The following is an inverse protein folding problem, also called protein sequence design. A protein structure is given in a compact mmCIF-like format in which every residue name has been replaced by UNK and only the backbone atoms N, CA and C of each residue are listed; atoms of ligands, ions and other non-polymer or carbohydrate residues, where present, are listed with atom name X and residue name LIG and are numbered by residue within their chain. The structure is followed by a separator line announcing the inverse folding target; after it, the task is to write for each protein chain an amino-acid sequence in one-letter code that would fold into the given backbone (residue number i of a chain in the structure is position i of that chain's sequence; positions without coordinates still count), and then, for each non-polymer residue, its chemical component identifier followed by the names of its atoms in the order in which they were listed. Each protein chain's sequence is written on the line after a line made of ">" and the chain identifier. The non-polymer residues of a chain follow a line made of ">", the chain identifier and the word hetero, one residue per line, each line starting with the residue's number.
data_IF_793498861627
#
_entry.id   IF_793498861627
#
_cell.length_a   1.000
_cell.length_b   1.000
_cell.length_c   1.000
_cell.angle_alpha   90.00
_cell.angle_beta   90.00
_cell.angle_gamma   90.00
#
_symmetry.space_group_name_H-M   'P 1'
#
loop_
_entity.id
_entity.type
_entity.pdbx_description
1 polymer ?
#
# COMPACT_ATOMS: atom_id res chain seq x y z
N UNK A 1 -13.63 -17.59 -22.43
CA UNK A 1 -13.44 -19.24 -22.68
C UNK A 1 -12.54 -19.98 -22.89
N UNK A 2 -11.32 -20.14 -23.13
CA UNK A 2 -10.47 -20.37 -22.07
C UNK A 2 -9.33 -20.27 -22.64
N UNK A 3 -8.52 -19.37 -22.59
CA UNK A 3 -6.73 -19.40 -22.53
C UNK A 3 -6.21 -20.49 -21.91
N UNK A 4 -6.81 -20.38 -20.29
CA UNK A 4 -6.73 -21.40 -19.29
C UNK A 4 -6.00 -22.79 -19.44
N UNK A 5 -6.44 -23.62 -20.49
CA UNK A 5 -6.33 -25.03 -20.31
C UNK A 5 -5.35 -25.28 -21.14
N UNK A 6 -4.80 -25.00 -21.95
CA UNK A 6 -3.27 -24.99 -22.79
C UNK A 6 -2.16 -25.33 -21.92
N UNK A 7 -1.83 -24.18 -21.12
CA UNK A 7 -0.69 -24.14 -20.19
C UNK A 7 -0.94 -25.38 -19.10
N UNK A 8 -2.17 -25.68 -18.80
CA UNK A 8 -1.88 -26.70 -17.20
C UNK A 8 -1.59 -28.30 -18.46
N UNK A 9 -1.33 -28.80 -19.56
CA UNK A 9 -1.21 -30.00 -19.70
C UNK A 9 0.54 -30.42 -20.38
N UNK A 10 0.78 -28.94 -20.64
CA UNK A 10 2.74 -29.02 -20.61
C UNK A 10 3.55 -29.05 -19.00
N UNK A 11 2.99 -28.62 -18.60
CA UNK A 11 3.30 -28.80 -16.77
C UNK A 11 3.62 -30.62 -16.54
N UNK A 12 2.59 -30.78 -16.93
CA UNK A 12 2.10 -31.99 -15.93
C UNK A 12 2.70 -33.24 -16.70
N UNK A 13 3.56 -33.18 -17.93
CA UNK A 13 4.29 -34.06 -18.94
C UNK A 13 5.69 -33.89 -18.46
N UNK A 14 6.11 -32.90 -17.60
CA UNK A 14 7.75 -33.11 -17.12
C UNK A 14 8.25 -33.58 -15.97
N UNK A 15 6.73 -33.09 -14.88
CA UNK A 15 6.95 -33.56 -13.27
C UNK A 15 7.03 -35.11 -13.37
N UNK A 16 6.54 -36.30 -14.19
CA UNK A 16 6.60 -37.65 -13.75
C UNK A 16 7.57 -38.47 -13.90
N UNK A 17 8.55 -37.54 -15.06
CA UNK A 17 10.37 -38.25 -14.94
C UNK A 17 11.09 -37.91 -13.71
N UNK A 18 11.71 -37.13 -12.83
CA UNK A 18 11.93 -36.56 -11.61
C UNK A 18 11.45 -37.73 -10.34
N UNK A 19 10.59 -38.36 -10.50
CA UNK A 19 9.75 -38.34 -9.14
C UNK A 19 10.12 -39.77 -8.68
N UNK A 20 11.19 -40.64 -9.33
CA UNK A 20 11.41 -41.93 -9.48
C UNK A 20 12.67 -42.22 -8.58
N UNK A 21 14.06 -41.30 -8.49
CA UNK A 21 14.90 -41.53 -7.85
C UNK A 21 15.39 -40.46 -6.23
N UNK A 22 14.21 -40.28 -5.65
CA UNK A 22 14.37 -39.32 -4.50
C UNK A 22 13.71 -40.25 -2.94
N UNK A 23 13.64 -41.55 -3.40
CA UNK A 23 13.27 -42.25 -1.46
C UNK A 23 14.38 -42.99 -0.86
N UNK A 24 15.27 -42.29 -0.58
CA UNK A 24 16.41 -43.02 0.42
C UNK A 24 17.16 -42.50 1.31
N UNK A 25 16.88 -41.00 2.17
CA UNK A 25 17.35 -40.32 3.46
C UNK A 25 16.49 -40.93 4.43
N UNK A 26 16.88 -41.56 5.44
CA UNK A 26 16.94 -42.19 6.88
C UNK A 26 16.63 -41.00 7.87
N UNK A 27 15.40 -41.40 8.15
CA UNK A 27 14.86 -40.52 9.51
C UNK A 27 15.38 -40.70 10.74
N UNK A 28 16.04 -40.03 10.92
CA UNK A 28 16.22 -39.49 12.83
C UNK A 28 15.61 -38.67 13.48
N UNK A 29 15.31 -39.05 14.75
CA UNK A 29 14.47 -37.84 15.36
C UNK A 29 15.10 -36.98 15.98
N UNK A 30 15.10 -35.08 15.11
CA UNK A 30 15.75 -34.29 16.25
C UNK A 30 15.14 -34.53 17.68
N UNK A 31 15.58 -34.20 18.75
CA UNK A 31 14.64 -33.98 20.05
C UNK A 31 15.20 -32.39 20.33
N UNK A 32 14.11 -31.78 19.24
CA UNK A 32 14.34 -30.36 20.18
C UNK A 32 13.87 -29.96 21.33
N UNK A 33 14.59 -29.46 22.23
CA UNK A 33 14.34 -29.67 23.36
C UNK A 33 13.95 -27.87 23.49
N UNK A 34 12.48 -27.82 24.36
CA UNK A 34 11.74 -26.58 24.25
C UNK A 34 12.12 -26.09 25.73
N UNK A 35 13.53 -25.02 25.32
CA UNK A 35 13.54 -24.45 26.68
C UNK A 35 13.16 -23.20 26.44
N UNK A 36 12.14 -23.01 27.74
CA UNK A 36 11.91 -21.60 28.40
C UNK A 36 11.41 -21.08 27.41
N UNK A 37 9.91 -20.77 26.88
CA UNK A 37 8.70 -19.76 26.80
C UNK A 37 8.46 -19.41 28.56
N UNK A 38 9.68 -17.81 28.96
CA UNK A 38 9.53 -18.13 30.64
C UNK A 38 9.82 -16.51 31.03
N UNK A 39 9.52 -15.77 29.91
CA UNK A 39 9.50 -14.22 29.88
C UNK A 39 8.32 -13.27 29.46
N UNK A 40 7.54 -14.01 28.56
CA UNK A 40 5.74 -12.72 28.43
C UNK A 40 5.17 -13.48 29.31
N UNK A 41 5.35 -13.90 30.60
CA UNK A 41 4.33 -13.36 31.45
C UNK A 41 4.34 -12.34 32.56
N UNK A 42 4.60 -11.27 32.31
CA UNK A 42 4.40 -10.03 33.00
C UNK A 42 3.57 -9.28 32.11
N UNK A 43 3.30 -9.28 30.95
CA UNK A 43 2.38 -8.69 30.07
C UNK A 43 0.78 -9.34 30.26
N UNK A 44 0.32 -10.18 30.94
CA UNK A 44 -0.60 -10.48 30.76
C UNK A 44 -1.71 -9.63 31.39
N UNK A 45 -2.12 -9.21 30.75
CA UNK A 45 -3.41 -8.26 30.79
C UNK A 45 -4.40 -7.52 32.39
N UNK A 46 -3.89 -6.31 32.05
CA UNK A 46 -4.77 -5.40 32.24
C UNK A 46 -6.42 -5.20 31.48
N UNK A 47 -6.64 -6.66 32.09
CA UNK A 47 -8.26 -6.12 31.26
C UNK A 47 -8.78 -4.80 31.28
N UNK A 48 -9.33 -4.07 30.31
CA UNK A 48 -10.09 -2.43 30.38
C UNK A 48 -11.14 -3.25 31.51
N UNK A 49 -10.93 -2.11 32.72
CA UNK A 49 -12.51 -1.91 33.53
C UNK A 49 -13.74 -2.30 32.66
N UNK A 50 -14.54 -3.08 33.53
CA UNK A 50 -15.85 -2.63 32.62
C UNK A 50 -16.06 -1.20 32.31
N UNK A 51 -16.55 -0.83 31.31
CA UNK A 51 -17.01 0.42 30.63
C UNK A 51 -18.03 1.03 32.13
N UNK A 52 -17.50 2.38 32.58
CA UNK A 52 -18.54 3.01 33.86
C UNK A 52 -19.11 3.94 33.26
N UNK A 53 -18.77 4.20 32.13
CA UNK A 53 -19.94 5.75 31.03
C UNK A 53 -20.31 6.87 32.31
N UNK A 54 -19.93 6.48 33.59
CA UNK A 54 -20.32 7.69 34.45
C UNK A 54 -19.77 8.90 34.55
N UNK A 55 -19.64 9.96 33.72
CA UNK A 55 -18.63 11.59 33.50
C UNK A 55 -19.51 12.61 34.53
N UNK A 56 -20.50 12.14 35.42
CA UNK A 56 -21.03 13.19 36.27
C UNK A 56 -19.88 14.03 37.41
N UNK A 57 -19.10 13.22 38.04
CA UNK A 57 -17.91 14.05 38.74
C UNK A 57 -16.62 14.72 37.98
N UNK A 58 -16.52 14.33 36.62
CA UNK A 58 -15.52 15.01 35.95
C UNK A 58 -16.48 16.62 35.32
N UNK A 59 -17.46 16.23 35.05
CA UNK A 59 -18.24 17.29 34.51
C UNK A 59 -18.56 18.53 35.26
N UNK A 60 -18.43 18.33 36.48
CA UNK A 60 -18.72 19.34 37.38
C UNK A 60 -17.52 20.59 37.76
N UNK A 61 -16.27 20.03 36.74
CA UNK A 61 -15.31 21.30 36.67
C UNK A 61 -14.59 21.17 35.00
N UNK A 62 -15.26 20.22 34.76
CA UNK A 62 -14.46 19.94 32.47
C UNK A 62 -15.99 20.23 31.98
N UNK A 63 -17.14 20.77 32.38
CA UNK A 63 -18.80 20.87 31.46
C UNK A 63 -18.72 22.44 31.02
N UNK A 64 -17.46 23.31 31.70
CA UNK A 64 -17.32 24.51 30.36
C UNK A 64 -16.55 24.59 29.84
N UNK A 65 -17.33 24.68 28.57
CA UNK A 65 -16.31 24.73 26.90
C UNK A 65 -15.50 25.61 26.89
N UNK A 66 -15.39 26.27 27.98
CA UNK A 66 -14.25 27.74 27.42
C UNK A 66 -13.47 27.52 28.33
N UNK A 67 -13.48 26.55 29.37
CA UNK A 67 -12.81 26.25 30.42
C UNK A 67 -11.36 25.71 29.97
N UNK A 68 -10.29 26.59 30.57
CA UNK A 68 -8.66 26.39 30.33
C UNK A 68 -7.56 26.49 31.67
N UNK A 69 -6.57 26.11 31.21
CA UNK A 69 -5.52 26.00 31.99
C UNK A 69 -4.00 26.50 31.43
N UNK A 70 -3.26 27.34 31.71
CA UNK A 70 -2.13 28.13 31.56
C UNK A 70 -0.97 27.21 31.80
N UNK A 71 0.05 26.07 31.11
CA UNK A 71 0.51 25.65 31.59
C UNK A 71 2.38 26.73 31.46
N UNK A 72 3.63 26.23 32.10
CA UNK A 72 4.44 26.84 32.58
C UNK A 72 5.29 27.37 32.06
N UNK A 73 5.29 27.03 30.27
CA UNK A 73 6.17 27.65 28.82
C UNK A 73 5.44 28.75 28.34
N UNK A 74 3.97 29.10 29.22
CA UNK A 74 2.76 30.11 28.82
C UNK A 74 1.87 29.68 27.93
N UNK A 75 1.73 28.30 27.47
CA UNK A 75 0.82 27.79 26.42
C UNK A 75 -0.34 28.02 27.23
N UNK A 76 -1.63 27.80 26.82
CA UNK A 76 -2.92 27.79 26.82
C UNK A 76 -3.45 26.39 26.47
N UNK A 77 -3.99 25.45 27.38
CA UNK A 77 -4.32 24.13 27.21
C UNK A 77 -5.77 24.10 27.26
N UNK A 78 -7.01 23.74 26.73
CA UNK A 78 -8.28 23.93 26.48
C UNK A 78 -8.56 22.36 27.61
N UNK A 79 -9.29 22.53 28.47
CA UNK A 79 -9.81 21.30 29.88
C UNK A 79 -11.08 21.52 29.57
N UNK A 80 -11.92 22.37 29.07
CA UNK A 80 -13.08 22.05 28.98
C UNK A 80 -13.72 20.81 27.80
N UNK A 81 -15.21 20.33 28.16
CA UNK A 81 -15.10 19.07 27.29
C UNK A 81 -17.01 19.18 27.10
N UNK A 82 -17.04 18.88 26.15
CA UNK A 82 -18.93 19.38 25.91
C UNK A 82 -18.86 17.78 25.67
N UNK A 83 -19.97 17.02 26.33
CA UNK A 83 -19.75 16.05 27.19
C UNK A 83 -20.60 14.86 25.98
N UNK A 84 -21.55 15.83 24.64
CA UNK A 84 -22.42 15.29 23.62
C UNK A 84 -21.22 14.85 22.76
N UNK A 85 -20.24 15.58 22.42
CA UNK A 85 -19.00 15.07 21.66
C UNK A 85 -18.69 13.96 21.74
N UNK A 86 -18.06 13.63 22.56
CA UNK A 86 -17.70 12.32 22.99
C UNK A 86 -18.90 11.24 23.03
N UNK A 87 -19.99 11.36 23.44
CA UNK A 87 -21.33 10.41 23.10
C UNK A 87 -21.52 10.45 22.08
N UNK A 88 -20.88 11.18 20.87
CA UNK A 88 -21.17 10.90 19.43
C UNK A 88 -20.07 10.53 18.57
N UNK A 89 -19.14 10.18 19.19
CA UNK A 89 -17.90 9.54 18.40
C UNK A 89 -18.11 8.30 18.55
N UNK A 90 -17.17 7.88 18.27
CA UNK A 90 -17.24 5.95 18.14
C UNK A 90 -16.30 5.24 19.34
N UNK A 91 -15.97 5.79 20.44
CA UNK A 91 -16.03 5.41 21.85
C UNK A 91 -17.37 5.67 22.72
N UNK A 92 -18.54 6.52 21.82
CA UNK A 92 -19.61 6.86 22.72
C UNK A 92 -20.94 6.28 22.73
N UNK A 93 -21.99 6.49 22.72
CA UNK A 93 -22.94 5.53 22.88
C UNK A 93 -23.19 4.85 21.86
N UNK A 94 -22.73 4.80 20.53
CA UNK A 94 -22.72 3.70 19.37
C UNK A 94 -21.77 2.34 19.59
N UNK A 95 -20.87 2.69 20.66
CA UNK A 95 -19.71 1.75 21.11
C UNK A 95 -20.59 0.27 21.29
N UNK A 96 -19.82 -1.02 20.54
CA UNK A 96 -20.59 -1.51 20.82
C UNK A 96 -19.94 -2.86 22.16
N UNK A 97 -18.81 -2.32 22.59
CA UNK A 97 -18.09 -2.72 23.94
C UNK A 97 -18.88 -2.14 24.72
N UNK A 98 -20.00 -0.72 24.88
CA UNK A 98 -20.29 0.15 25.77
C UNK A 98 -19.54 1.37 25.71
N UNK A 99 -20.02 2.18 26.26
CA UNK A 99 -19.86 3.86 26.27
C UNK A 99 -18.78 4.35 26.95
N UNK A 100 -17.50 4.65 26.75
CA UNK A 100 -16.15 5.08 27.48
C UNK A 100 -16.58 5.84 28.13
N UNK A 101 -16.16 5.84 29.46
CA UNK A 101 -16.36 7.33 30.14
C UNK A 101 -14.97 7.70 30.33
N UNK A 102 -14.77 8.93 31.55
CA UNK A 102 -13.93 9.74 31.45
C UNK A 102 -12.75 8.85 32.22
N UNK A 103 -13.02 8.33 33.04
CA UNK A 103 -11.94 7.85 33.44
C UNK A 103 -11.18 6.10 32.82
N UNK A 104 -11.97 5.74 31.42
CA UNK A 104 -11.75 4.49 31.28
C UNK A 104 -10.53 5.02 30.11
N UNK A 105 -10.12 6.30 29.73
CA UNK A 105 -9.16 6.95 29.13
C UNK A 105 -8.27 7.45 30.42
N UNK A 106 -8.83 8.56 31.13
CA UNK A 106 -7.97 9.28 31.85
C UNK A 106 -7.32 8.66 32.92
N UNK A 107 -7.77 7.56 33.38
CA UNK A 107 -7.73 6.74 34.92
C UNK A 107 -8.34 7.04 36.02
N UNK A 108 -8.13 6.32 37.20
CA UNK A 108 -9.16 6.83 38.30
C UNK A 108 -8.11 8.02 39.52
N UNK A 109 -6.66 8.12 38.93
CA UNK A 109 -5.96 8.66 39.54
C UNK A 109 -5.97 9.93 39.28
N UNK A 110 -6.55 9.99 37.95
CA UNK A 110 -6.30 11.56 37.60
C UNK A 110 -6.97 12.91 38.76
N UNK A 111 -7.46 12.17 39.41
CA UNK A 111 -8.04 13.13 40.26
C UNK A 111 -7.66 12.50 41.84
N UNK A 112 -7.58 13.10 42.65
CA UNK A 112 -7.08 14.56 42.72
C UNK A 112 -5.49 15.07 41.73
N UNK A 113 -6.02 15.71 41.09
CA UNK A 113 -4.95 16.44 39.92
C UNK A 113 -3.57 17.05 40.68
N UNK A 114 -2.77 15.54 41.22
CA UNK A 114 -1.71 15.69 41.96
C UNK A 114 -0.35 15.48 40.84
N UNK A 115 -0.91 15.07 40.16
CA UNK A 115 0.43 15.61 39.10
C UNK A 115 0.83 16.77 38.43
N UNK A 116 2.60 16.94 38.79
CA UNK A 116 2.85 18.23 38.09
C UNK A 116 2.48 18.12 36.40
N UNK A 117 1.86 19.82 36.13
CA UNK A 117 1.57 20.32 34.75
C UNK A 117 2.46 19.96 33.56
N UNK A 118 2.20 19.67 32.63
CA UNK A 118 2.79 19.41 31.52
C UNK A 118 3.69 20.63 31.45
N UNK A 119 5.09 20.45 30.80
CA UNK A 119 5.89 21.74 30.18
C UNK A 119 4.88 22.33 29.17
N UNK A 120 4.63 22.16 28.37
CA UNK A 120 3.74 22.23 26.87
C UNK A 120 2.18 21.94 26.62
N UNK A 121 1.23 22.63 25.73
CA UNK A 121 0.43 22.14 25.58
C UNK A 121 0.64 20.81 24.21
N UNK A 122 1.56 20.66 23.66
CA UNK A 122 2.20 20.15 22.89
C UNK A 122 2.72 19.06 23.47
N UNK A 123 3.48 18.80 24.64
CA UNK A 123 4.00 17.61 25.34
C UNK A 123 2.65 17.52 25.96
N UNK A 124 2.02 18.00 26.43
CA UNK A 124 0.45 17.06 26.80
C UNK A 124 0.25 16.15 26.45
N UNK A 125 -0.09 16.77 24.91
CA UNK A 125 -0.75 16.50 23.61
C UNK A 125 -0.52 15.11 23.38
N UNK A 126 1.36 14.97 23.46
CA UNK A 126 2.00 13.79 23.02
C UNK A 126 1.80 12.83 23.78
N UNK A 127 1.82 13.14 25.37
CA UNK A 127 1.79 12.45 26.32
C UNK A 127 0.54 11.60 26.75
N UNK A 128 -0.80 12.64 26.77
CA UNK A 128 -1.72 12.02 26.58
C UNK A 128 -2.29 11.01 25.12
N UNK A 129 -1.76 10.65 24.10
CA UNK A 129 -1.48 9.95 22.53
C UNK A 129 -1.71 8.80 23.02
N UNK A 130 -0.38 8.79 24.31
CA UNK A 130 -0.97 7.00 24.67
C UNK A 130 -1.41 6.33 25.47
N UNK A 131 -2.59 6.89 25.69
CA UNK A 131 -3.44 6.39 26.53
C UNK A 131 -4.44 5.52 25.23
N UNK A 132 -3.97 5.77 24.10
CA UNK A 132 -5.06 5.11 22.69
C UNK A 132 -4.02 3.72 23.31
N UNK A 133 -2.46 3.39 23.44
CA UNK A 133 -2.20 2.17 22.92
C UNK A 133 -1.92 1.14 23.99
N UNK A 134 -2.89 1.47 25.40
CA UNK A 134 -3.81 0.55 26.31
C UNK A 134 -4.82 -0.89 25.76
N UNK A 135 -5.19 -0.01 24.43
CA UNK A 135 -6.68 -0.33 23.54
C UNK A 135 -6.23 -0.98 22.21
N UNK A 136 -5.20 0.20 21.74
CA UNK A 136 -5.18 -0.27 20.20
C UNK A 136 -4.13 -0.95 20.09
N UNK A 137 -3.86 -1.68 20.66
CA UNK A 137 -2.42 -2.68 20.28
C UNK A 137 -1.54 -2.67 19.24
N UNK A 138 -2.68 -3.62 18.52
CA UNK A 138 -2.31 -3.54 16.86
C UNK A 138 -1.93 -2.15 15.89
N UNK A 139 -2.39 -0.99 16.07
CA UNK A 139 -2.31 -0.02 15.70
C UNK A 139 -0.62 0.27 16.57
N UNK A 140 -0.82 0.66 17.75
CA UNK A 140 0.95 0.75 18.35
C UNK A 140 1.92 -0.13 17.70
N UNK A 141 1.42 -1.85 17.63
CA UNK A 141 2.63 -2.92 17.17
C UNK A 141 3.13 -1.51 15.73
N UNK A 142 2.38 -1.67 15.09
CA UNK A 142 2.60 -1.04 13.49
C UNK A 142 3.48 0.40 13.13
N UNK A 143 3.22 0.78 14.60
CA UNK A 143 3.83 2.74 15.02
C UNK A 143 5.46 2.67 14.71
N UNK A 144 6.37 1.48 15.33
CA UNK A 144 7.41 1.62 15.57
C UNK A 144 8.27 2.05 14.59
N UNK A 145 7.99 1.14 13.17
CA UNK A 145 8.65 1.72 12.14
C UNK A 145 7.88 3.10 10.99
N UNK A 146 6.98 3.70 12.10
CA UNK A 146 6.89 4.93 11.55
C UNK A 146 7.07 6.30 11.23
N UNK A 147 7.16 6.97 10.54
CA UNK A 147 8.40 8.25 10.25
C UNK A 147 7.54 9.10 11.23
N UNK A 148 6.65 9.21 12.08
CA UNK A 148 6.01 10.20 13.05
C UNK A 148 6.45 9.59 14.25
N UNK A 149 6.38 8.39 14.29
CA UNK A 149 6.82 8.24 16.03
C UNK A 149 7.98 8.41 15.71
N UNK A 150 9.12 8.06 14.70
CA UNK A 150 10.37 8.01 15.19
C UNK A 150 10.65 9.33 15.22
N UNK A 151 10.05 10.36 14.62
CA UNK A 151 10.36 11.75 15.11
C UNK A 151 10.04 12.52 15.95
N UNK A 152 9.05 11.69 16.72
CA UNK A 152 8.57 11.94 18.40
C UNK A 152 10.04 11.82 19.06
N UNK A 153 9.84 10.02 18.67
CA UNK A 153 11.03 9.48 19.38
C UNK A 153 12.49 10.51 19.61
N UNK A 154 12.96 10.88 18.35
CA UNK A 154 14.06 11.85 18.58
C UNK A 154 13.94 13.37 18.76
N UNK A 155 12.80 13.54 19.61
CA UNK A 155 12.76 14.72 19.99
C UNK A 155 11.81 15.72 19.45
N UNK A 156 11.37 15.33 18.27
CA UNK A 156 10.69 16.59 17.15
C UNK A 156 9.35 16.50 17.85
N UNK A 157 8.66 16.97 19.00
CA UNK A 157 7.26 17.08 19.62
C UNK A 157 6.21 17.21 18.63
N UNK A 158 6.71 17.62 17.52
CA UNK A 158 5.84 18.81 16.68
C UNK A 158 5.47 17.54 15.67
N UNK A 159 5.71 16.34 15.78
CA UNK A 159 5.40 15.52 14.61
C UNK A 159 4.17 14.76 15.25
N UNK A 160 3.53 14.24 14.09
CA UNK A 160 1.95 13.42 14.43
C UNK A 160 1.61 12.40 15.30
N UNK A 161 1.11 12.66 16.46
CA UNK A 161 0.79 11.58 17.40
C UNK A 161 -0.73 11.17 17.31
N UNK A 162 -1.38 10.24 17.52
CA UNK A 162 -2.63 9.95 17.79
C UNK A 162 -3.78 11.03 17.73
N UNK A 163 -4.37 11.81 18.45
CA UNK A 163 -4.61 12.57 18.50
C UNK A 163 -4.79 13.87 17.60
N UNK A 164 -3.64 14.26 16.39
CA UNK A 164 -3.36 14.87 15.57
C UNK A 164 -3.77 14.53 14.32
N UNK A 165 -4.50 13.07 13.90
CA UNK A 165 -5.06 12.19 13.04
C UNK A 165 -6.83 12.21 13.54
N UNK A 166 -6.53 11.59 14.55
CA UNK A 166 -7.92 11.06 15.19
C UNK A 166 -8.91 11.82 16.19
N UNK A 167 -8.20 13.10 16.54
CA UNK A 167 -8.66 13.92 17.62
C UNK A 167 -8.67 13.20 18.77
N UNK A 168 -9.17 14.17 20.10
CA UNK A 168 -9.74 13.44 21.45
C UNK A 168 -10.47 12.98 21.45
N UNK A 169 -11.20 14.00 21.94
CA UNK A 169 -12.92 13.65 22.17
C UNK A 169 -14.15 12.95 21.48
N UNK A 170 -13.46 13.46 20.05
CA UNK A 170 -14.53 13.63 18.87
C UNK A 170 -14.01 12.59 17.61
N UNK A 171 -13.14 11.83 17.90
CA UNK A 171 -13.28 10.13 17.13
C UNK A 171 -14.00 9.93 16.32
N UNK A 172 -14.19 10.31 14.83
CA UNK A 172 -15.31 9.56 14.02
C UNK A 172 -14.31 8.31 13.16
N UNK A 173 -15.20 7.39 12.64
CA UNK A 173 -15.03 6.67 11.81
C UNK A 173 -13.81 7.01 10.68
N UNK A 174 -13.04 6.17 10.76
CA UNK A 174 -11.76 6.62 10.15
C UNK A 174 -11.12 6.74 8.79
N UNK A 175 -13.17 6.85 7.94
CA UNK A 175 -13.23 6.87 6.51
C UNK A 175 -14.34 7.46 6.01
N UNK A 176 -14.95 8.10 7.23
CA UNK A 176 -16.03 8.65 6.74
C UNK A 176 -16.10 10.48 7.57
N UNK A 177 -16.04 11.01 6.62
CA UNK A 177 -16.26 11.18 5.23
C UNK A 177 -15.06 11.33 4.40
N UNK A 178 -14.40 9.85 3.41
CA UNK A 178 -13.43 9.99 2.90
C UNK A 178 -12.25 10.94 2.70
N UNK A 179 -12.70 12.04 2.26
CA UNK A 179 -12.09 13.42 1.87
C UNK A 179 -11.11 13.68 3.15
N UNK A 180 -11.39 13.28 4.33
CA UNK A 180 -11.56 13.79 5.96
C UNK A 180 -9.67 13.53 6.12
N UNK A 181 -9.62 12.08 5.43
CA UNK A 181 -8.64 11.31 5.56
C UNK A 181 -6.86 12.36 4.90
N UNK A 182 -7.29 12.97 3.89
CA UNK A 182 -6.73 13.75 3.17
C UNK A 182 -6.37 15.21 3.56
N UNK A 183 -7.87 15.49 4.16
CA UNK A 183 -7.85 16.76 4.87
C UNK A 183 -6.96 17.17 5.88
N UNK A 184 -6.83 16.01 6.90
CA UNK A 184 -6.00 15.78 8.07
C UNK A 184 -4.61 15.53 7.62
N UNK A 185 -4.15 14.83 6.78
CA UNK A 185 -2.40 15.17 6.06
C UNK A 185 -2.24 16.51 5.81
N UNK A 186 -2.93 17.34 5.08
CA UNK A 186 -2.92 18.68 5.00
C UNK A 186 -3.27 19.82 5.91
N UNK A 187 -3.29 19.57 7.43
CA UNK A 187 -3.16 20.43 8.03
C UNK A 187 -1.88 20.55 8.50
N UNK A 188 -0.58 19.68 8.01
CA UNK A 188 0.30 19.59 8.14
C UNK A 188 1.70 19.50 6.48
N UNK A 189 1.00 18.82 6.49
CA UNK A 189 1.52 18.79 4.96
C UNK A 189 0.84 19.92 3.61
N UNK A 190 0.54 20.55 4.00
CA UNK A 190 0.25 22.29 2.97
C UNK A 190 -0.11 22.00 1.75
N UNK A 191 1.22 21.62 1.24
CA UNK A 191 1.96 22.05 -0.29
C UNK A 191 1.82 20.82 -0.93
N UNK A 192 1.87 19.73 -0.35
CA UNK A 192 1.73 18.38 -0.52
C UNK A 192 -0.10 18.24 -1.01
N UNK A 193 -0.83 18.54 -0.02
CA UNK A 193 -1.99 18.27 0.16
C UNK A 193 -2.75 19.63 -0.86
N UNK A 194 -2.26 20.43 -1.31
CA UNK A 194 -2.38 21.41 -2.40
C UNK A 194 -2.05 21.08 -3.78
N UNK A 195 -1.05 20.30 -4.00
CA UNK A 195 -0.80 19.49 -5.16
C UNK A 195 -1.89 18.28 -6.11
N UNK A 196 -2.19 17.66 -4.25
CA UNK A 196 -3.02 16.60 -4.28
C UNK A 196 -4.29 17.04 -4.80
N UNK A 197 -5.03 17.63 -4.11
CA UNK A 197 -6.37 18.20 -4.35
C UNK A 197 -6.55 19.29 -5.46
N UNK A 198 -5.72 19.60 -6.35
CA UNK A 198 -5.30 19.69 -8.04
C UNK A 198 -5.02 18.74 -8.85
N UNK A 199 -4.81 16.98 -8.01
CA UNK A 199 -4.47 16.45 -9.47
C UNK A 199 -6.14 15.83 -9.42
N UNK A 200 -5.76 15.03 -10.46
CA UNK A 200 -7.42 13.92 -10.82
C UNK A 200 -7.83 13.64 -9.68
N UNK A 201 -6.78 12.78 -8.97
CA UNK A 201 -7.23 12.18 -7.97
C UNK A 201 -8.33 12.81 -6.75
N UNK A 202 -7.28 13.64 -6.34
CA UNK A 202 -8.00 14.83 -5.60
C UNK A 202 -9.01 15.68 -5.74
N UNK A 203 -9.07 15.93 -7.08
CA UNK A 203 -10.70 16.83 -7.88
C UNK A 203 -11.71 16.10 -8.28
N UNK A 204 -11.61 14.64 -8.13
CA UNK A 204 -12.52 13.56 -7.85
C UNK A 204 -12.81 12.84 -6.37
N UNK A 205 -11.81 13.07 -5.48
CA UNK A 205 -12.05 12.45 -4.10
C UNK A 205 -12.96 13.98 -3.39
N UNK A 206 -12.53 15.35 -4.01
CA UNK A 206 -13.42 16.80 -3.20
C UNK A 206 -14.60 16.97 -4.34
N UNK A 207 -14.84 16.27 -5.17
CA UNK A 207 -16.14 15.84 -6.03
C UNK A 207 -17.54 14.67 -5.47
N UNK A 208 -16.42 14.19 -4.42
CA UNK A 208 -17.61 13.29 -4.01
C UNK A 208 -17.37 11.58 -4.37
N UNK A 209 -16.24 11.36 -5.24
CA UNK A 209 -16.04 10.14 -6.08
C UNK A 209 -15.33 9.37 -4.57
N UNK A 210 -15.62 8.12 -4.14
CA UNK A 210 -14.96 7.97 -2.77
C UNK A 210 -14.29 6.37 -3.78
N UNK A 211 -14.20 6.07 -4.94
CA UNK A 211 -13.57 5.26 -5.57
C UNK A 211 -11.73 5.67 -5.95
N UNK A 212 -11.40 6.85 -5.66
CA UNK A 212 -10.23 7.47 -6.17
C UNK A 212 -9.07 7.43 -4.79
N UNK A 213 -8.01 6.96 -4.98
CA UNK A 213 -7.31 7.31 -3.74
C UNK A 213 -6.84 8.66 -3.10
N UNK A 214 -6.52 8.04 -1.99
CA UNK A 214 -6.27 9.67 -0.63
C UNK A 214 -5.06 9.56 -0.25
N UNK A 215 -4.88 9.87 0.80
CA UNK A 215 -3.12 9.62 1.09
C UNK A 215 -2.49 8.48 1.58
N UNK A 216 -3.45 7.86 2.39
CA UNK A 216 -3.41 6.23 3.19
C UNK A 216 -3.13 5.15 2.34
N UNK A 217 -3.77 5.31 1.01
CA UNK A 217 -4.06 4.42 -0.24
C UNK A 217 -2.87 4.41 -0.42
N UNK A 218 -1.97 5.16 -0.72
CA UNK A 218 -0.79 5.18 -0.98
C UNK A 218 0.45 4.82 0.02
N UNK A 219 0.62 5.46 0.87
CA UNK A 219 1.52 5.42 2.08
C UNK A 219 1.25 4.90 3.70
N UNK A 220 -0.20 4.05 3.33
CA UNK A 220 -0.18 3.50 4.43
C UNK A 220 -0.97 3.93 5.59
N UNK A 221 -1.11 3.17 6.75
CA UNK A 221 -1.17 3.60 8.04
C UNK A 221 -1.32 2.60 9.11
N UNK A 222 -0.86 2.85 9.92
CA UNK A 222 -0.05 3.49 11.00
C UNK A 222 1.53 3.25 11.20
N UNK A 223 2.18 2.65 10.12
CA UNK A 223 3.72 2.14 10.10
C UNK A 223 4.11 3.34 8.65
N UNK A 224 3.66 4.26 8.41
CA UNK A 224 3.74 4.93 7.15
C UNK A 224 5.71 5.35 7.29
N UNK A 225 5.44 4.53 6.07
CA UNK A 225 6.98 4.22 5.60
C UNK A 225 7.50 5.31 5.27
N UNK A 226 9.29 6.12 4.99
CA UNK A 226 9.90 6.93 4.49
C UNK A 226 9.70 6.73 2.87
N UNK A 227 9.04 7.70 2.16
CA UNK A 227 8.21 8.05 1.19
C UNK A 227 9.60 7.73 -0.42
N UNK A 228 10.82 8.15 0.19
CA UNK A 228 12.17 8.21 -0.46
C UNK A 228 12.87 6.88 -0.44
N UNK A 229 12.55 6.16 0.22
CA UNK A 229 13.55 4.37 0.53
C UNK A 229 13.15 3.49 -1.31
N UNK A 230 14.35 3.37 -1.09
CA UNK A 230 14.10 1.98 -2.11
C UNK A 230 13.11 1.23 -2.22
N UNK A 231 12.81 0.80 -0.74
CA UNK A 231 11.54 -0.34 -0.78
C UNK A 231 10.45 0.74 -1.03
N UNK A 232 10.03 1.93 -0.73
CA UNK A 232 8.71 2.73 -1.62
C UNK A 232 8.89 2.49 -3.42
N UNK A 233 9.71 3.07 -3.19
CA UNK A 233 9.96 3.42 -4.79
C UNK A 233 9.85 1.89 -5.93
N UNK A 234 10.44 1.06 -5.18
CA UNK A 234 10.42 -0.44 -5.85
C UNK A 234 9.13 -1.03 -5.84
N UNK A 235 8.51 -1.03 -4.93
CA UNK A 235 7.17 -1.45 -4.36
C UNK A 235 5.65 -0.30 -5.54
N UNK A 236 5.86 1.20 -5.79
CA UNK A 236 5.36 2.35 -6.53
C UNK A 236 4.63 1.35 -7.32
N UNK A 237 4.60 0.74 -8.47
CA UNK A 237 3.99 0.18 -9.55
C UNK A 237 2.88 -1.04 -8.83
N UNK A 238 2.90 -1.83 -7.86
CA UNK A 238 1.86 -2.73 -7.24
C UNK A 238 1.30 -1.69 -6.91
N UNK A 239 1.46 -0.92 -5.99
CA UNK A 239 0.64 0.34 -5.37
C UNK A 239 -0.47 1.11 -6.90
N UNK A 240 0.11 1.56 -7.65
CA UNK A 240 -0.64 1.95 -8.64
C UNK A 240 -1.89 1.01 -9.67
N UNK A 241 -1.50 -0.62 -9.49
CA UNK A 241 -1.73 -1.34 -9.86
C UNK A 241 -3.27 -1.91 -9.06
N UNK A 242 -2.87 -1.57 -7.33
CA UNK A 242 -4.13 -1.52 -6.67
C UNK A 242 -5.39 -1.87 -7.01
N UNK A 243 -5.48 -0.34 -7.74
CA UNK A 243 -6.70 0.23 -8.85
C UNK A 243 -6.06 -0.06 -10.26
N UNK A 244 -5.31 0.24 -10.85
CA UNK A 244 -4.98 0.69 -11.94
C UNK A 244 -5.15 -0.92 -12.59
N UNK A 245 -5.22 -1.97 -12.47
CA UNK A 245 -5.50 -2.92 -12.68
C UNK A 245 -6.44 -3.85 -12.86
N UNK A 246 -7.05 -3.18 -11.55
CA UNK A 246 -8.55 -3.52 -11.62
C UNK A 246 -9.30 -3.23 -12.84
N UNK A 247 -10.32 -4.30 -13.19
CA UNK A 247 -11.02 -4.27 -14.30
C UNK A 247 -12.35 -3.38 -13.97
N UNK A 248 -12.74 -3.78 -12.46
CA UNK A 248 -14.15 -3.23 -12.74
C UNK A 248 -14.28 -1.94 -11.56
N UNK A 249 -13.01 -1.56 -11.38
CA UNK A 249 -12.61 -0.35 -10.58
C UNK A 249 -12.81 1.12 -12.32
N UNK A 250 -11.72 0.30 -13.12
CA UNK A 250 -11.25 1.28 -14.23
C UNK A 250 -12.23 1.34 -15.58
N UNK A 251 -13.12 -0.07 -15.32
CA UNK A 251 -14.51 -0.04 -16.31
C UNK A 251 -15.15 1.61 -15.91
N UNK A 252 -15.30 2.11 -14.71
CA UNK A 252 -16.17 3.31 -14.58
C UNK A 252 -15.40 4.67 -15.24
N UNK A 253 -13.78 5.23 -15.12
CA UNK A 253 -13.24 5.78 -15.60
C UNK A 253 -13.00 5.48 -17.28
N UNK A 254 -13.21 4.46 -17.88
CA UNK A 254 -12.54 4.08 -19.03
C UNK A 254 -11.50 4.25 -19.73
N UNK A 255 -10.83 3.68 -18.51
CA UNK A 255 -9.02 3.24 -18.29
C UNK A 255 -8.46 2.03 -18.44
N UNK A 256 -7.60 1.90 -18.90
CA UNK A 256 -7.39 0.31 -19.57
C UNK A 256 -6.78 -0.25 -18.99
N UNK A 257 -7.01 -1.67 -18.40
CA UNK A 257 -5.93 -1.93 -16.85
C UNK A 257 -4.62 -2.77 -17.69
N UNK A 258 -4.78 -2.82 -18.99
CA UNK A 258 -3.45 -3.04 -19.83
C UNK A 258 -2.74 -1.93 -19.66
N UNK A 259 -2.21 -0.73 -18.83
CA UNK A 259 -1.27 0.18 -18.05
C UNK A 259 -0.39 -0.49 -17.46
N UNK A 260 -0.72 -1.45 -16.56
CA UNK A 260 -0.08 -2.32 -15.90
C UNK A 260 0.35 -3.54 -16.57
N UNK A 261 -0.15 -4.30 -17.17
CA UNK A 261 0.97 -5.44 -18.38
C UNK A 261 1.29 -4.60 -19.01
N UNK A 262 1.13 -3.27 -20.17
CA UNK A 262 2.08 -2.82 -20.82
C UNK A 262 3.67 -2.57 -19.94
N UNK A 263 3.39 -1.89 -18.35
CA UNK A 263 4.76 -1.50 -17.67
C UNK A 263 5.48 -2.72 -17.47
N UNK A 264 4.95 -3.76 -17.00
CA UNK A 264 5.81 -4.86 -16.48
C UNK A 264 6.34 -5.82 -17.93
N UNK A 265 5.90 -5.54 -18.88
CA UNK A 265 6.57 -5.77 -20.30
C UNK A 265 7.22 -5.05 -20.64
N UNK A 266 7.49 -4.00 -19.73
CA UNK A 266 8.36 -2.83 -20.48
C UNK A 266 9.81 -2.97 -19.72
N UNK A 267 11.08 -2.72 -20.13
CA UNK A 267 12.14 -2.34 -19.90
C UNK A 267 12.12 -2.28 -18.41
N UNK A 268 11.83 -0.86 -18.12
CA UNK A 268 11.61 -0.37 -17.44
C UNK A 268 10.94 -1.29 -15.83
N UNK A 269 9.32 -1.58 -16.26
CA UNK A 269 8.71 -2.58 -15.21
C UNK A 269 9.51 -3.75 -14.80
N UNK A 270 9.92 -4.42 -15.75
CA UNK A 270 10.59 -5.69 -15.45
C UNK A 270 11.64 -5.68 -14.72
N UNK A 271 12.62 -4.45 -14.82
CA UNK A 271 13.49 -4.30 -14.23
C UNK A 271 13.09 -3.80 -12.56
N UNK A 272 12.35 -3.28 -12.62
CA UNK A 272 11.60 -2.48 -11.37
C UNK A 272 10.95 -3.71 -10.68
N UNK A 273 10.28 -4.36 -11.55
CA UNK A 273 10.10 -5.82 -10.61
C UNK A 273 10.69 -6.79 -10.22
N UNK A 274 11.71 -7.29 -11.13
CA UNK A 274 13.44 -7.80 -10.76
C UNK A 274 13.69 -7.39 -9.37
N UNK A 275 14.04 -6.22 -9.19
CA UNK A 275 14.87 -5.34 -7.93
C UNK A 275 13.34 -5.56 -6.93
N UNK A 276 12.64 -5.52 -6.33
CA UNK A 276 11.64 -5.66 -5.89
C UNK A 276 11.55 -7.36 -5.54
N UNK A 277 11.20 -8.07 -6.18
CA UNK A 277 11.69 -9.44 -5.97
C UNK A 277 12.85 -10.20 -5.50
N UNK A 278 14.20 -9.42 -5.54
CA UNK A 278 15.52 -10.15 -5.10
C UNK A 278 16.01 -8.95 -3.99
N UNK A 279 16.00 -7.95 -4.35
CA UNK A 279 16.51 -7.05 -3.68
C UNK A 279 15.80 -5.70 -3.47
N UNK A 280 14.56 -5.31 -2.75
CA UNK A 280 13.96 -4.75 -2.96
C UNK A 280 14.14 -3.55 -2.01
N UNK A 281 15.43 -3.22 -1.18
CA UNK A 281 16.28 -2.39 -0.78
C UNK A 281 17.12 -1.38 -1.45
N UNK A 282 17.33 -1.93 -2.67
CA UNK A 282 18.46 -1.47 -3.38
C UNK A 282 17.73 -0.44 -4.20
N UNK A 283 18.01 0.90 -4.14
CA UNK A 283 17.43 1.75 -5.41
C UNK A 283 17.52 1.35 -6.80
N UNK A 284 16.25 1.12 -7.51
CA UNK A 284 16.56 1.49 -9.44
C UNK A 284 16.69 2.70 -9.68
N UNK A 285 17.20 2.61 -10.58
CA UNK A 285 17.43 3.99 -11.88
C UNK A 285 16.40 3.86 -12.75
N UNK A 286 15.50 3.01 -12.69
CA UNK A 286 14.27 2.75 -13.59
C UNK A 286 13.51 3.79 -13.57
N UNK A 287 12.85 3.87 -14.26
CA UNK A 287 11.30 4.72 -14.53
C UNK A 287 10.46 4.17 -13.76
N UNK A 288 9.62 4.33 -12.72
CA UNK A 288 8.33 4.21 -12.27
C UNK A 288 6.87 5.14 -12.96
N UNK A 289 6.07 4.70 -12.61
CA UNK A 289 4.21 5.17 -12.87
C UNK A 289 4.68 6.35 -12.23
N UNK A 290 4.53 6.88 -11.59
CA UNK A 290 5.11 8.70 -10.54
C UNK A 290 6.17 9.46 -11.58
N UNK A 291 7.16 8.91 -11.76
CA UNK A 291 8.49 9.62 -12.50
C UNK A 291 7.69 9.65 -13.96
N UNK A 292 6.85 9.58 -14.74
CA UNK A 292 6.43 9.88 -15.87
C UNK A 292 4.79 10.40 -15.55
N UNK A 293 3.97 10.57 -14.79
CA UNK A 293 2.75 10.36 -13.84
C UNK A 293 2.97 12.00 -13.22
N UNK A 294 3.66 12.10 -12.41
CA UNK A 294 3.81 12.56 -11.16
C UNK A 294 3.49 12.03 -10.31
N UNK A 295 3.91 12.37 -8.90
CA UNK A 295 3.48 11.97 -7.08
C UNK A 295 2.10 12.53 -6.89
N UNK A 296 2.42 13.70 -6.51
CA UNK A 296 1.19 14.24 -5.50
C UNK A 296 0.01 14.82 -6.77
N UNK A 297 0.79 15.70 -8.47
CA UNK A 297 0.06 16.17 -8.73
C UNK A 297 -0.15 15.68 -10.23
N UNK A 298 -0.65 14.44 -10.33
CA UNK A 298 -0.89 13.71 -11.39
C UNK A 298 -2.06 14.04 -12.00
N UNK A 299 -1.80 14.34 -13.48
CA UNK A 299 -2.57 14.47 -14.28
C UNK A 299 -3.07 13.70 -15.34
N UNK A 300 -4.73 14.44 -15.83
CA UNK A 300 -5.12 13.39 -16.76
C UNK A 300 -4.00 13.22 -18.20
N UNK A 301 -4.03 12.07 -18.72
CA UNK A 301 -2.85 11.65 -19.29
C UNK A 301 -3.01 12.71 -20.73
N UNK A 302 -4.44 13.01 -21.03
CA UNK A 302 -4.87 13.42 -22.37
C UNK A 302 -4.55 14.95 -21.92
N UNK A 303 -4.34 15.66 -20.89
CA UNK A 303 -4.25 17.17 -20.67
C UNK A 303 -3.11 17.71 -21.47
N UNK A 304 -3.13 18.63 -21.83
CA UNK A 304 -1.91 19.80 -22.51
C UNK A 304 -0.80 19.94 -21.12
N UNK A 305 -1.22 19.78 -19.84
CA UNK A 305 -0.27 19.91 -18.61
C UNK A 305 0.26 18.65 -18.34
N UNK A 306 -0.07 17.40 -18.90
CA UNK A 306 0.63 16.18 -18.48
C UNK A 306 1.70 15.50 -19.14
N UNK A 307 3.02 15.10 -17.73
CA UNK A 307 4.11 14.82 -18.30
C UNK A 307 4.03 13.81 -19.16
N UNK A 308 2.89 13.10 -20.08
CA UNK A 308 2.98 11.60 -20.43
C UNK A 308 2.53 12.59 -22.36
N UNK A 309 2.15 13.82 -22.10
CA UNK A 309 1.96 13.83 -23.52
C UNK A 309 2.69 14.47 -24.56
N UNK A 310 2.11 14.19 -25.84
CA UNK A 310 3.58 13.76 -26.85
C UNK A 310 4.48 15.20 -27.01
N UNK A 311 4.17 16.51 -26.34
CA UNK A 311 4.88 17.56 -26.82
C UNK A 311 5.89 17.47 -25.43
N UNK A 312 5.26 17.40 -24.25
CA UNK A 312 6.24 17.34 -22.61
C UNK A 312 7.47 15.91 -22.65
N UNK A 313 6.82 15.05 -23.76
CA UNK A 313 7.12 13.70 -23.11
C UNK A 313 8.94 13.64 -23.35
N UNK A 314 9.29 14.34 -24.21
CA UNK A 314 10.70 14.28 -24.44
C UNK A 314 11.24 14.88 -23.45
N UNK A 315 10.77 15.82 -22.63
CA UNK A 315 11.62 16.53 -21.05
C UNK A 315 11.75 15.62 -20.51
N UNK A 316 10.23 14.33 -19.50
CA UNK A 316 10.26 13.81 -19.14
C UNK A 316 11.24 12.48 -19.13
N UNK A 317 11.55 12.05 -20.45
CA UNK A 317 12.08 10.77 -20.84
C UNK A 317 13.92 11.41 -20.50
N UNK A 318 14.52 13.23 -21.04
CA UNK A 318 15.34 13.15 -20.54
C UNK A 318 15.81 13.41 -18.88
N UNK A 319 14.88 13.15 -18.30
CA UNK A 319 15.38 12.81 -16.48
C UNK A 319 16.61 12.13 -16.68
N UNK A 320 16.34 10.93 -17.30
CA UNK A 320 17.07 9.70 -17.24
C UNK A 320 17.96 9.19 -18.76
N UNK A 321 17.20 9.97 -19.77
CA UNK A 321 18.42 10.16 -20.71
C UNK A 321 18.17 11.65 -21.93
N UNK A 322 19.34 12.19 -20.95
CA UNK A 322 20.61 13.62 -21.06
C UNK A 322 20.57 13.37 -22.71
N UNK A 323 20.57 12.98 -23.72
CA UNK A 323 21.05 12.62 -24.52
C UNK A 323 19.93 12.53 -25.97
N UNK A 324 18.71 11.68 -24.99
CA UNK A 324 17.47 11.22 -26.33
C UNK A 324 17.37 12.66 -27.18
N UNK A 325 17.20 12.17 -28.43
CA UNK A 325 16.99 13.06 -29.45
C UNK A 325 15.34 13.71 -29.27
N UNK A 326 14.85 14.72 -30.65
CA UNK A 326 13.50 14.71 -30.07
C UNK A 326 12.38 13.72 -30.89
N UNK A 327 12.84 12.74 -32.30
CA UNK A 327 12.27 11.34 -31.94
C UNK A 327 12.34 10.27 -31.27
N UNK A 328 13.30 10.59 -30.55
CA UNK A 328 13.42 9.42 -29.29
C UNK A 328 12.44 8.60 -28.61
N UNK A 329 11.00 10.06 -27.75
CA UNK A 329 9.73 9.41 -27.13
C UNK A 329 8.72 8.78 -29.02
N UNK A 330 9.04 8.94 -30.13
CA UNK A 330 8.40 8.14 -31.33
C UNK A 330 8.17 6.57 -31.21
N UNK A 331 9.17 6.11 -30.46
CA UNK A 331 9.64 4.27 -30.49
C UNK A 331 8.87 3.94 -29.44
N UNK A 332 8.34 4.97 -28.81
CA UNK A 332 7.39 5.04 -27.30
C UNK A 332 5.80 4.46 -27.94
N UNK A 333 4.91 3.32 -27.71
CA UNK A 333 3.88 3.13 -27.94
C UNK A 333 2.58 3.34 -26.85
N UNK A 334 2.94 3.99 -25.81
CA UNK A 334 2.75 4.54 -25.10
C UNK A 334 1.98 3.43 -24.01
N UNK A 335 0.83 3.02 -23.28
CA UNK A 335 0.23 2.13 -22.58
C UNK A 335 -1.26 1.76 -23.14
N UNK A 336 -0.63 1.20 -24.56
CA UNK A 336 -1.77 0.95 -25.76
C UNK A 336 -1.15 -0.79 -26.34
N UNK A 337 -2.01 -1.62 -26.33
CA UNK A 337 -2.00 -2.71 -27.11
C UNK A 337 -1.95 -2.54 -28.43
N UNK A 338 -0.63 -2.89 -29.15
CA UNK A 338 -1.14 -2.62 -30.89
C UNK A 338 -2.10 -3.48 -31.24
N UNK A 339 -3.15 -2.58 -32.39
CA UNK A 339 -3.96 -2.72 -32.77
C UNK A 339 -3.75 -2.23 -34.82
N UNK A 340 -4.78 -2.71 -35.20
CA UNK A 340 -4.73 -2.69 -37.01
C UNK A 340 -5.12 -0.66 -36.91
N UNK A 341 -5.73 -0.30 -35.52
CA UNK A 341 -6.10 0.78 -35.68
C UNK A 341 -5.29 2.09 -34.88
N UNK A 342 -4.37 1.19 -33.85
CA UNK A 342 -2.83 1.91 -33.11
C UNK A 342 -1.51 1.17 -33.25
N UNK A 343 -0.42 1.65 -33.99
CA UNK A 343 0.65 1.33 -34.16
C UNK A 343 0.48 -0.55 -35.66
N UNK A 344 -0.71 -0.48 -36.61
CA UNK A 344 -0.74 -1.48 -37.23
C UNK A 344 0.68 -2.09 -37.61
N UNK A 345 1.68 -1.58 -38.47
CA UNK A 345 2.98 -2.28 -38.18
C UNK A 345 3.15 -3.27 -37.14
N UNK A 346 3.08 -2.86 -36.13
CA UNK A 346 4.00 -3.88 -34.88
C UNK A 346 2.92 -4.85 -34.80
N UNK A 347 1.54 -4.56 -34.87
CA UNK A 347 0.50 -5.62 -35.24
C UNK A 347 0.52 -6.49 -35.70
N UNK A 348 0.81 -6.10 -36.99
CA UNK A 348 0.99 -7.28 -38.10
C UNK A 348 2.55 -7.77 -37.87
N UNK A 349 3.65 -7.45 -37.51
CA UNK A 349 4.64 -8.33 -36.94
C UNK A 349 4.50 -8.99 -35.47
N UNK A 350 3.57 -8.87 -34.55
CA UNK A 350 3.50 -9.62 -33.72
C UNK A 350 2.53 -10.83 -34.08
N UNK A 351 1.53 -10.55 -35.11
CA UNK A 351 0.65 -11.84 -35.89
C UNK A 351 1.51 -12.19 -36.73
N UNK A 352 2.14 -12.15 -37.00
CA UNK A 352 3.37 -12.87 -37.67
C UNK A 352 4.26 -13.79 -37.15
N UNK A 353 4.71 -13.53 -36.27
CA UNK A 353 5.50 -14.07 -35.32
C UNK A 353 4.79 -15.38 -34.24
N UNK A 354 3.17 -14.77 -34.20
CA UNK A 354 2.41 -15.46 -33.48
C UNK A 354 1.98 -16.87 -34.40
N UNK A 355 2.18 -16.73 -36.09
CA UNK A 355 1.99 -17.65 -36.43
C UNK A 355 3.11 -18.73 -36.36
N UNK A 356 3.90 -17.83 -37.09
CA UNK A 356 5.88 -18.36 -37.45
C UNK A 356 6.27 -19.39 -36.11
N UNK A 357 6.22 -18.70 -34.93
CA UNK A 357 6.53 -19.66 -33.97
C UNK A 357 6.12 -20.95 -33.91
N UNK A 358 4.44 -20.83 -33.47
CA UNK A 358 4.14 -22.29 -33.47
C UNK A 358 4.15 -23.61 -34.54
N UNK A 359 4.17 -23.05 -35.41
CA UNK A 359 4.30 -23.17 -36.63
C UNK A 359 5.30 -24.61 -37.19
N UNK A 360 6.72 -23.29 -36.65
CA UNK A 360 7.74 -23.82 -37.23
C UNK A 360 7.99 -24.99 -35.63
N UNK A 361 7.70 -24.98 -34.66
CA UNK A 361 7.99 -25.47 -33.59
C UNK A 361 7.24 -26.48 -33.69
N UNK A 362 5.63 -26.52 -34.17
CA UNK A 362 5.05 -27.62 -34.14
C UNK A 362 5.48 -28.33 -35.03
N UNK A 363 6.52 -28.08 -36.23
CA UNK A 363 6.93 -28.90 -37.75
C UNK A 363 8.35 -29.69 -36.75
N UNK A 364 9.27 -29.30 -35.99
CA UNK A 364 10.28 -29.21 -35.40
C UNK A 364 9.43 -31.16 -34.47
N UNK A 365 8.32 -30.42 -33.38
CA UNK A 365 8.03 -31.75 -32.51
C UNK A 365 8.08 -32.78 -33.54
N UNK A 366 6.75 -32.39 -34.87
CA UNK A 366 6.05 -33.44 -35.48
C UNK A 366 7.50 -34.74 -36.32
N UNK A 367 8.69 -33.87 -36.59
CA UNK A 367 9.73 -34.40 -37.18
C UNK A 367 9.92 -35.13 -36.02
N UNK A 368 10.26 -34.70 -35.15
CA UNK A 368 10.66 -35.74 -34.11
C UNK A 368 10.25 -37.03 -33.54
N UNK A 369 8.79 -36.18 -33.28
CA UNK A 369 8.01 -37.89 -32.97
C UNK A 369 7.60 -38.91 -34.42
N UNK A 370 7.82 -38.04 -35.52
CA UNK A 370 7.96 -39.44 -36.13
C UNK A 370 9.17 -40.12 -36.80
N UNK A 371 10.69 -39.28 -36.18
CA UNK A 371 11.75 -40.38 -36.44
C UNK A 371 11.71 -41.22 -34.71
N UNK A 372 10.84 -40.97 -33.75
CA UNK A 372 10.65 -41.72 -32.40
C UNK A 372 10.04 -42.79 -33.03
N UNK A 373 8.72 -42.70 -33.08
CA UNK A 373 7.97 -43.31 -33.96
C UNK A 373 8.18 -44.72 -34.81
N UNK A 374 9.35 -44.10 -35.89
CA UNK A 374 9.84 -45.35 -36.97
C UNK A 374 10.90 -46.10 -36.14
N UNK A 375 11.84 -45.42 -34.80
CA UNK A 375 12.88 -45.93 -34.30
C UNK A 375 12.10 -47.20 -33.49
N UNK A 376 10.98 -46.91 -32.57
CA UNK A 376 10.17 -47.51 -32.32
C UNK A 376 9.84 -48.55 -32.63
N UNK A 377 8.96 -48.74 -34.13
CA UNK A 377 8.38 -49.89 -35.00
C UNK A 377 10.03 -50.46 -35.33
N UNK A 378 10.92 -49.93 -35.83
CA UNK A 378 12.24 -50.93 -36.18
C UNK A 378 12.53 -51.91 -35.00
N UNK A 379 12.37 -51.13 -33.60
CA UNK A 379 12.42 -51.88 -32.37
C UNK A 379 11.72 -53.21 -32.52
N UNK A 380 10.84 -53.01 -32.31
CA UNK A 380 9.68 -54.11 -32.11
C UNK A 380 9.68 -54.77 -33.46
N UNK A 381 9.86 -54.63 -34.42
CA UNK A 381 10.02 -55.36 -35.94
C UNK A 381 11.23 -56.36 -35.45
N UNK A 382 12.31 -55.89 -35.04
CA UNK A 382 13.44 -56.42 -35.11
C UNK A 382 13.37 -57.33 -33.94
N UNK A 383 12.01 -57.68 -33.34
CA UNK A 383 12.13 -58.93 -31.75
C UNK A 383 11.46 -59.75 -32.48
N UNK A 384 10.79 -59.52 -33.52
CA UNK A 384 9.59 -60.91 -34.07
C UNK A 384 10.40 -61.80 -35.13
N UNK A 385 11.63 -62.09 -35.34
CA UNK A 385 12.48 -62.46 -36.47
C UNK A 385 13.56 -63.28 -35.32
N UNK A 386 13.73 -63.83 -34.21
CA UNK A 386 13.97 -64.57 -33.50
C UNK A 386 13.16 -65.57 -33.38
#
# INVERSE_FOLDING_TARGET
>A
MTRLHVKAWLLAGIGIILLATGYLFVSLPVRIHAQEAQESQAVQNAMPSEPTGDNSFCLVCHADSDATATLDDGTTLHVGVDPSVLEGSVHGAGNEQGALGCVDCHGTDAFPHDDPLPQSARAYTVQASLMCTNCHVEQTENLADGVHYTAITDGNLNSASCVDCHGSHDIQPPDEPREKISETCGDCHTSVFTEYRDSVHGEALFEGDPNVPTCVDCHGVHGIQHPTTALFRNRSPELCAECHADTELMEEYGISTYVFESYLTDFHGTTVQLFNQTDPNVPTNKAVCYDCHGVHNIAEASADKSRVVRENLLETCRECHPDASADFPDSWVGHFPPSLDNHPLMFLVDLFYDILIPVVVGGFLFLIATDIIRRIRKMFSGRSAE
#
